data_IF_107089332233
#
_entry.id   IF_107089332233
#
_cell.length_a   1.000
_cell.length_b   1.000
_cell.length_c   1.000
_cell.angle_alpha   90.00
_cell.angle_beta   90.00
_cell.angle_gamma   90.00
#
_symmetry.space_group_name_H-M   'P 1'
#
loop_
_entity.id
_entity.type
_entity.pdbx_description
1 polymer ?
#
# COMPACT_ATOMS: atom_id res chain seq x y z
N UNK A 1 -2.45 -11.79 -7.52
CA UNK A 1 -2.12 -10.47 -7.82
C UNK A 1 -2.22 -10.01 -8.73
N UNK A 2 -2.66 -8.69 -8.87
CA UNK A 2 -3.03 -8.18 -9.90
C UNK A 2 -1.90 -7.63 -11.02
N UNK A 3 -0.43 -7.57 -10.50
CA UNK A 3 0.36 -7.15 -11.23
C UNK A 3 1.29 -8.27 -11.84
N UNK A 4 1.58 -7.63 -12.91
CA UNK A 4 1.88 -8.85 -13.99
C UNK A 4 3.77 -7.83 -14.33
N UNK A 5 4.46 -9.21 -15.03
CA UNK A 5 6.08 -8.73 -15.35
C UNK A 5 6.05 -7.48 -16.30
N UNK A 6 6.83 -6.87 -15.57
CA UNK A 6 6.84 -4.76 -16.14
C UNK A 6 6.10 -3.94 -15.31
N UNK A 7 5.46 -4.60 -14.76
CA UNK A 7 4.81 -3.52 -13.70
C UNK A 7 5.01 -2.87 -12.58
N UNK A 8 5.02 -1.62 -12.04
CA UNK A 8 5.81 -1.12 -10.72
C UNK A 8 4.77 -0.73 -10.00
N UNK A 9 4.57 -0.57 -8.74
CA UNK A 9 3.82 0.05 -7.77
C UNK A 9 4.52 0.28 -6.11
N UNK A 10 4.16 1.24 -6.14
CA UNK A 10 4.63 2.10 -5.08
C UNK A 10 3.20 2.06 -4.10
N UNK A 11 3.99 1.35 -2.77
CA UNK A 11 2.65 1.52 -1.54
C UNK A 11 3.24 2.67 -0.81
N UNK A 12 2.41 3.42 -0.18
CA UNK A 12 2.89 4.90 0.71
C UNK A 12 1.90 4.43 1.76
N UNK A 13 2.41 4.56 3.35
CA UNK A 13 1.67 4.12 4.33
C UNK A 13 1.93 5.83 4.97
N UNK A 14 0.95 6.32 5.23
CA UNK A 14 0.62 7.83 6.15
C UNK A 14 0.09 7.54 7.30
N UNK A 15 0.68 8.51 8.18
CA UNK A 15 0.32 7.80 9.42
C UNK A 15 0.15 9.22 10.28
N UNK A 16 -1.24 9.65 10.91
CA UNK A 16 -1.08 10.70 11.87
C UNK A 16 -1.80 10.66 13.39
N UNK A 17 -1.51 11.05 14.61
CA UNK A 17 -1.27 10.64 15.93
C UNK A 17 -2.29 11.48 16.32
N UNK A 18 -2.58 12.38 15.84
CA UNK A 18 -3.11 14.05 16.33
C UNK A 18 -3.72 14.79 14.88
N UNK A 19 -5.49 14.95 14.92
CA UNK A 19 -6.01 15.83 14.07
C UNK A 19 -5.41 14.87 12.23
N UNK A 20 -6.17 15.37 11.50
CA UNK A 20 -5.52 14.83 9.98
C UNK A 20 -4.12 15.62 9.65
N UNK A 21 -3.03 15.67 10.18
CA UNK A 21 -2.07 15.79 10.21
C UNK A 21 -1.63 14.38 9.52
N UNK A 22 -1.38 14.32 8.41
CA UNK A 22 -0.59 12.58 7.60
C UNK A 22 0.72 13.05 7.49
N UNK A 23 1.32 12.26 8.13
CA UNK A 23 2.68 12.40 7.77
C UNK A 23 3.39 10.86 7.20
N UNK A 24 4.17 10.74 6.25
CA UNK A 24 4.54 9.45 5.40
C UNK A 24 5.43 8.73 6.41
N UNK A 25 5.02 7.24 6.78
CA UNK A 25 5.63 6.72 7.32
C UNK A 25 6.39 5.78 7.02
N UNK A 26 5.78 5.26 5.96
CA UNK A 26 6.74 3.94 5.27
C UNK A 26 6.25 4.06 3.34
N UNK A 27 7.34 3.45 2.69
CA UNK A 27 6.91 3.66 1.00
C UNK A 27 7.86 2.25 1.63
N UNK A 28 7.01 1.47 0.28
CA UNK A 28 7.34 0.23 -0.44
C UNK A 28 7.21 -0.05 -1.99
N UNK A 29 8.41 -0.28 -3.12
CA UNK A 29 7.76 -0.31 -4.28
C UNK A 29 7.79 -2.04 -4.93
N UNK A 30 7.09 -2.84 -4.83
CA UNK A 30 6.36 -3.58 -5.19
C UNK A 30 6.96 -4.11 -7.08
N UNK A 31 7.63 -4.91 -7.65
CA UNK A 31 7.91 -5.30 -9.49
C UNK A 31 7.35 -6.23 -9.64
N UNK A 32 6.96 -6.56 -10.93
CA UNK A 32 6.47 -7.58 -11.38
C UNK A 32 5.55 -8.20 -10.75
N UNK A 33 5.12 -9.83 -10.80
CA UNK A 33 4.10 -10.54 -10.99
C UNK A 33 4.65 -11.15 -9.18
N UNK A 34 3.37 -10.54 -8.14
CA UNK A 34 3.67 -10.39 -6.46
C UNK A 34 2.43 -11.87 -6.13
N UNK A 35 3.66 -13.20 -5.93
CA UNK A 35 2.81 -14.62 -5.50
C UNK A 35 1.96 -14.15 -4.34
N UNK A 36 2.41 -13.37 -3.52
CA UNK A 36 1.42 -13.29 -2.30
C UNK A 36 1.13 -11.80 -2.62
N UNK A 37 0.14 -11.59 -3.12
CA UNK A 37 -0.39 -9.73 -2.80
C UNK A 37 -0.94 -9.27 -1.82
N UNK A 38 -0.59 -10.39 -0.50
CA UNK A 38 -0.99 -9.84 0.97
C UNK A 38 0.21 -9.09 1.65
N UNK A 39 -0.24 -7.19 1.80
CA UNK A 39 0.82 -6.38 2.49
C UNK A 39 0.32 -6.90 4.21
N UNK A 40 1.00 -7.31 5.09
CA UNK A 40 1.18 -7.05 6.18
C UNK A 40 1.33 -5.77 7.17
N UNK A 41 0.81 -4.95 7.44
CA UNK A 41 0.79 -4.13 8.01
C UNK A 41 0.89 -4.09 9.71
N UNK A 42 1.67 -3.95 10.66
CA UNK A 42 1.31 -3.97 11.71
C UNK A 42 0.68 -2.44 12.25
N UNK A 43 0.01 -3.22 13.00
CA UNK A 43 -1.11 -2.20 13.84
C UNK A 43 -0.46 -1.03 14.60
N UNK A 44 -0.50 0.32 14.07
CA UNK A 44 -0.19 1.26 14.96
C UNK A 44 -1.09 2.43 15.61
N UNK A 45 -0.93 2.91 17.05
CA UNK A 45 -1.84 3.94 17.22
C UNK A 45 -2.52 5.12 16.37
N UNK A 46 -3.33 5.42 16.13
CA UNK A 46 -3.90 6.87 15.38
C UNK A 46 -4.46 6.43 14.09
N UNK A 47 -4.58 7.75 13.02
CA UNK A 47 -5.46 7.23 11.47
C UNK A 47 -4.09 6.78 10.78
N UNK A 48 -4.41 6.04 10.44
CA UNK A 48 -3.42 5.38 8.93
C UNK A 48 -4.39 5.73 7.23
N UNK A 49 -3.44 6.21 6.44
CA UNK A 49 -4.08 6.78 5.10
C UNK A 49 -3.11 6.10 4.31
N UNK A 50 -3.14 4.47 3.24
CA UNK A 50 -2.44 4.43 2.42
C UNK A 50 -2.93 4.57 0.61
N UNK A 51 -1.75 4.92 0.60
CA UNK A 51 -1.89 4.84 -1.25
C UNK A 51 -0.83 3.81 -1.72
N UNK A 52 -2.14 3.41 -2.99
CA UNK A 52 -0.88 2.55 -4.06
C UNK A 52 -1.05 3.63 -5.54
N UNK A 53 0.28 3.57 -6.12
CA UNK A 53 0.71 4.40 -7.13
C UNK A 53 1.44 3.19 -8.01
N UNK A 54 0.41 3.26 -9.17
CA UNK A 54 1.48 2.70 -10.42
C UNK A 54 2.26 3.49 -10.51
N UNK A 55 3.59 3.35 -11.06
CA UNK A 55 4.89 3.81 -11.24
C UNK A 55 5.05 3.75 -12.51
N UNK A 56 5.38 2.26 -13.09
CA UNK A 56 5.32 1.75 -14.16
C UNK A 56 4.42 0.64 -14.75
N UNK A 57 4.21 0.00 -16.00
CA UNK A 57 3.92 -0.94 -16.61
C UNK A 57 2.47 -0.53 -17.22
N UNK A 58 1.26 -1.10 -17.19
CA UNK A 58 0.31 -0.94 -17.73
C UNK A 58 -0.73 -0.70 -16.55
N UNK A 59 -1.71 0.51 -16.75
CA UNK A 59 -2.34 0.68 -15.59
C UNK A 59 -3.46 -0.47 -15.48
N UNK A 60 -3.27 -0.64 -14.30
CA UNK A 60 -4.22 -1.57 -13.65
C UNK A 60 -5.10 -1.07 -12.51
N UNK A 61 -6.18 -1.65 -12.28
CA UNK A 61 -7.22 -1.48 -11.37
C UNK A 61 -7.10 -2.94 -10.16
N UNK A 62 -6.60 -2.01 -8.48
CA UNK A 62 -6.48 -2.99 -7.27
C UNK A 62 -7.31 -2.95 -6.65
N UNK A 63 -8.23 -3.93 -6.38
CA UNK A 63 -9.62 -4.21 -5.43
C UNK A 63 -8.34 -4.05 -3.87
N UNK A 64 -8.94 -3.86 -3.14
CA UNK A 64 -8.32 -3.91 -1.13
C UNK A 64 -9.07 -4.17 -0.61
N UNK A 65 -8.40 -5.07 0.55
CA UNK A 65 -9.28 -4.96 1.55
C UNK A 65 -8.63 -4.85 3.06
N UNK A 66 -9.07 -4.35 4.09
CA UNK A 66 -7.95 -4.17 5.04
C UNK A 66 -8.49 -5.86 6.01
N UNK A 67 -7.82 -5.79 6.28
CA UNK A 67 -8.35 -7.06 7.23
C UNK A 67 -7.22 -7.12 9.11
N UNK A 68 -8.58 -6.20 9.87
CA UNK A 68 -7.84 -6.12 11.07
C UNK A 68 -8.19 -7.06 11.92
N UNK A 69 -6.93 -7.75 12.94
CA UNK A 69 -6.37 -8.79 13.85
C UNK A 69 -7.21 -8.30 15.41
N UNK A 70 -8.35 -8.56 15.42
CA UNK A 70 -8.83 -8.51 16.58
C UNK A 70 -8.44 -9.40 17.97
#
# INVERSE_FOLDING_TARGET
SNMASGDEVTVCEYMALENPNYKKYQNETYSGVQEYPLLYMLGKPGMLKITLQQTLGTYRSFGYKIYERR
#
